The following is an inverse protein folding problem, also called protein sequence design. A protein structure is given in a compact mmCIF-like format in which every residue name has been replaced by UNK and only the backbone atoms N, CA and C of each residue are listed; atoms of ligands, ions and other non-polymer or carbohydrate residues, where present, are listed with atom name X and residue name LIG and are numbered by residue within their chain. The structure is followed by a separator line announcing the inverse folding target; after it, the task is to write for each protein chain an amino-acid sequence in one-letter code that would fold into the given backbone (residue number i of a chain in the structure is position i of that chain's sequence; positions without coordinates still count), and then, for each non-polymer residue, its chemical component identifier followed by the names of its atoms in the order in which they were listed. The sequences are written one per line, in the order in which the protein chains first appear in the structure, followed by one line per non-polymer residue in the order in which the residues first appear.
data_IF_043312601087
#
_entry.id   IF_043312601087
#
_cell.length_a   1.000
_cell.length_b   1.000
_cell.length_c   1.000
_cell.angle_alpha   90.00
_cell.angle_beta   90.00
_cell.angle_gamma   90.00
#
_symmetry.space_group_name_H-M   'P 1'
#
loop_
_entity.id
_entity.type
_entity.pdbx_description
1 polymer ?
#
# COMPACT_ATOMS: atom_id res chain seq x y z
N UNK A 1 11.03 -30.00 -36.39
CA UNK A 1 10.61 -29.94 -34.92
C UNK A 1 9.81 -28.47 -35.00
N UNK A 2 7.93 -29.03 -34.04
CA UNK A 2 7.57 -28.05 -33.82
C UNK A 2 7.66 -26.84 -32.85
N UNK A 3 7.68 -25.94 -33.53
CA UNK A 3 8.90 -24.64 -32.71
C UNK A 3 7.84 -23.91 -31.76
N UNK A 4 6.45 -23.96 -32.14
CA UNK A 4 5.31 -23.52 -31.66
C UNK A 4 5.41 -23.38 -29.57
N UNK A 5 5.41 -24.79 -29.04
CA UNK A 5 5.75 -24.48 -27.70
C UNK A 5 6.26 -23.58 -27.38
N UNK A 6 7.69 -23.76 -28.09
CA UNK A 6 8.88 -22.48 -27.34
C UNK A 6 8.52 -21.34 -27.29
N UNK A 7 7.90 -20.87 -28.59
CA UNK A 7 7.36 -19.77 -28.67
C UNK A 7 6.13 -19.24 -27.49
N UNK A 8 5.31 -20.17 -27.47
CA UNK A 8 4.37 -20.05 -26.39
C UNK A 8 5.04 -19.98 -24.72
N UNK A 9 6.05 -20.92 -24.70
CA UNK A 9 6.81 -20.61 -23.54
C UNK A 9 7.81 -18.94 -23.02
N UNK A 10 8.12 -18.65 -24.29
CA UNK A 10 8.88 -17.40 -24.14
C UNK A 10 7.85 -16.48 -24.34
N UNK A 11 6.78 -16.16 -24.86
CA UNK A 11 5.70 -15.44 -24.56
C UNK A 11 5.36 -15.49 -23.06
N UNK A 12 4.77 -16.34 -22.74
CA UNK A 12 4.47 -16.29 -21.14
C UNK A 12 5.32 -15.80 -20.36
N UNK A 13 6.96 -16.42 -20.68
CA UNK A 13 7.83 -15.98 -19.45
C UNK A 13 7.99 -14.49 -19.66
N UNK A 14 7.94 -14.24 -20.88
CA UNK A 14 7.78 -12.58 -21.12
C UNK A 14 6.90 -11.29 -20.57
N UNK A 15 5.89 -11.66 -20.79
CA UNK A 15 4.76 -11.77 -19.77
C UNK A 15 4.87 -11.32 -18.29
N UNK A 16 5.12 -12.51 -17.54
CA UNK A 16 5.83 -12.11 -16.37
C UNK A 16 6.11 -11.80 -15.92
N UNK A 17 7.69 -11.02 -16.61
CA UNK A 17 8.12 -9.72 -16.08
C UNK A 17 7.67 -8.41 -16.39
N UNK A 18 6.46 -8.32 -16.88
CA UNK A 18 6.13 -6.88 -16.77
C UNK A 18 5.56 -6.38 -16.11
N UNK A 19 5.05 -7.34 -14.34
CA UNK A 19 4.80 -7.06 -13.34
C UNK A 19 5.66 -5.91 -12.67
N UNK A 20 5.79 -4.70 -12.97
CA UNK A 20 6.25 -3.55 -12.04
C UNK A 20 5.95 -3.14 -10.89
N UNK A 21 6.77 -3.01 -10.03
CA UNK A 21 6.18 -2.01 -8.87
C UNK A 21 5.03 -1.06 -9.20
N UNK A 22 4.47 -0.57 -8.01
CA UNK A 22 3.69 0.58 -8.24
C UNK A 22 4.60 2.28 -8.03
N UNK A 23 4.57 2.49 -8.90
CA UNK A 23 5.27 4.09 -9.31
C UNK A 23 3.94 4.99 -8.90
N UNK A 24 4.64 6.21 -8.36
CA UNK A 24 3.76 7.86 -8.55
C UNK A 24 3.45 7.80 -9.88
N UNK A 25 2.38 8.44 -10.04
CA UNK A 25 1.99 8.92 -11.17
C UNK A 25 3.02 10.21 -11.34
N UNK A 26 3.05 10.73 -13.42
CA UNK A 26 3.57 12.20 -13.43
C UNK A 26 3.09 13.02 -12.89
N UNK A 27 4.08 13.73 -11.98
CA UNK A 27 3.62 14.87 -11.31
C UNK A 27 3.41 14.79 -9.96
N UNK A 28 3.36 13.62 -9.42
CA UNK A 28 3.02 13.47 -8.13
C UNK A 28 4.68 13.23 -7.37
N UNK A 29 4.93 14.29 -6.28
CA UNK A 29 6.22 13.71 -5.75
C UNK A 29 5.66 13.10 -4.25
N UNK A 30 6.48 12.51 -3.70
CA UNK A 30 6.51 11.99 -2.50
C UNK A 30 7.33 12.72 -1.54
N UNK A 31 7.16 12.49 -0.53
CA UNK A 31 7.97 12.75 0.71
C UNK A 31 9.43 12.11 1.02
N UNK A 32 9.81 12.87 0.65
CA UNK A 32 11.58 12.29 1.21
C UNK A 32 12.08 12.48 2.41
N UNK A 33 12.54 11.57 3.00
CA UNK A 33 13.14 11.52 4.66
C UNK A 33 11.92 11.32 5.56
N UNK A 34 10.61 10.19 5.31
CA UNK A 34 9.55 10.06 5.87
C UNK A 34 10.02 9.49 7.11
N UNK A 35 9.45 9.94 8.35
CA UNK A 35 9.83 9.09 9.52
C UNK A 35 8.42 8.49 10.11
N UNK A 36 8.41 7.11 9.69
CA UNK A 36 7.67 6.22 9.40
C UNK A 36 6.76 6.34 11.13
N UNK A 37 8.13 6.45 12.23
CA UNK A 37 7.28 6.09 13.55
C UNK A 37 6.66 7.40 14.13
N UNK A 38 6.45 8.39 13.04
CA UNK A 38 6.16 9.55 13.91
C UNK A 38 4.27 9.65 13.09
N UNK A 39 4.13 8.79 12.05
CA UNK A 39 2.75 8.14 11.37
C UNK A 39 1.94 7.28 12.10
N UNK A 40 2.65 6.60 13.00
CA UNK A 40 1.49 5.52 13.83
C UNK A 40 0.94 6.27 14.02
N UNK A 41 -0.22 5.29 14.44
CA UNK A 41 -1.28 5.39 15.56
C UNK A 41 -2.88 5.51 14.47
N UNK A 42 -3.51 6.39 14.97
CA UNK A 42 -5.29 6.45 13.95
C UNK A 42 -5.06 7.61 13.45
N UNK A 43 -5.46 7.65 11.96
CA UNK A 43 -5.90 8.69 11.29
C UNK A 43 -7.30 8.33 11.17
N UNK A 44 -8.15 10.00 11.19
CA UNK A 44 -9.44 9.68 10.53
C UNK A 44 -9.59 10.51 9.19
N UNK A 45 -10.65 9.66 8.64
CA UNK A 45 -10.77 10.82 6.82
C UNK A 45 -11.34 11.57 7.07
N UNK A 46 -10.90 12.60 6.48
CA UNK A 46 -11.62 13.51 6.53
C UNK A 46 -12.56 13.63 5.29
N UNK A 47 -11.86 13.46 4.15
CA UNK A 47 -12.27 13.56 2.82
C UNK A 47 -11.92 12.09 2.14
N UNK A 48 -12.36 11.86 0.76
CA UNK A 48 -11.86 10.85 -0.24
C UNK A 48 -11.84 10.60 -1.63
N UNK A 49 -11.63 10.45 -2.70
CA UNK A 49 -12.07 10.24 -4.10
C UNK A 49 -13.12 8.90 -3.67
N UNK A 50 -14.30 8.61 -4.15
CA UNK A 50 -15.23 7.77 -4.58
C UNK A 50 -14.20 6.55 -4.75
N UNK A 51 -14.21 5.35 -3.93
CA UNK A 51 -14.22 3.76 -4.38
C UNK A 51 -15.17 2.72 -4.20
N UNK A 52 -14.92 1.82 -4.70
CA UNK A 52 -16.38 0.63 -4.44
C UNK A 52 -16.12 0.27 -2.96
N UNK A 53 -14.89 0.11 -1.99
CA UNK A 53 -14.30 -0.51 -1.42
C UNK A 53 -15.03 0.41 0.00
N UNK A 54 -14.89 1.29 0.18
CA UNK A 54 -15.88 1.80 1.33
C UNK A 54 -16.79 2.86 1.13
N UNK A 55 -17.38 2.18 -0.31
CA UNK A 55 -18.59 3.27 -0.63
C UNK A 55 -19.93 2.88 0.44
N UNK A 56 -20.34 4.29 1.20
CA UNK A 56 -21.48 4.33 2.16
C UNK A 56 -20.51 4.11 3.62
N UNK A 57 -19.40 3.92 3.85
CA UNK A 57 -18.97 3.94 4.99
C UNK A 57 -18.79 5.06 5.38
N UNK A 58 -18.99 5.62 6.78
CA UNK A 58 -18.86 6.75 7.42
C UNK A 58 -17.84 6.33 8.81
N UNK A 59 -17.74 7.48 9.28
CA UNK A 59 -16.64 7.46 10.47
C UNK A 59 -14.92 6.58 10.24
N UNK A 60 -14.72 7.12 8.72
CA UNK A 60 -13.54 5.68 9.02
C UNK A 60 -12.47 6.58 9.31
N UNK A 61 -11.59 5.31 9.47
CA UNK A 61 -10.06 5.29 10.41
C UNK A 61 -9.38 4.42 9.87
N UNK A 62 -7.82 4.55 9.56
CA UNK A 62 -7.01 3.85 9.50
C UNK A 62 -5.97 3.72 10.80
N UNK A 63 -5.75 2.85 11.01
CA UNK A 63 -4.76 2.56 12.40
C UNK A 63 -3.29 2.05 11.58
N UNK A 64 -2.36 2.52 11.91
CA UNK A 64 -0.62 1.68 11.79
C UNK A 64 -0.31 1.63 12.86
N UNK A 65 0.23 0.43 12.57
CA UNK A 65 1.21 -0.33 13.44
C UNK A 65 2.38 -0.57 13.35
N UNK A 66 3.75 -0.56 13.91
CA UNK A 66 4.79 -0.96 13.39
C UNK A 66 4.77 -2.73 13.74
N UNK A 67 5.65 -3.24 12.52
CA UNK A 67 5.73 -4.95 12.49
C UNK A 67 7.50 -5.07 12.66
N UNK A 68 7.12 -6.45 12.72
CA UNK A 68 8.48 -6.50 13.04
C UNK A 68 9.66 -6.70 12.37
N UNK A 69 8.74 -7.29 10.77
CA UNK A 69 9.00 -7.58 9.30
C UNK A 69 9.76 -5.67 8.55
N UNK A 70 9.47 -5.03 9.67
CA UNK A 70 9.96 -3.47 9.30
C UNK A 70 9.09 -3.49 8.07
N UNK A 71 7.76 -3.85 8.07
CA UNK A 71 6.46 -3.44 7.77
C UNK A 71 5.75 -2.06 8.44
N UNK A 72 4.61 -1.73 7.87
CA UNK A 72 3.61 -1.40 8.88
C UNK A 72 2.39 -1.95 8.67
N UNK A 73 1.81 -2.43 9.57
CA UNK A 73 0.01 -3.01 9.86
C UNK A 73 -0.59 -1.90 9.39
N UNK A 74 -2.12 -2.44 8.86
CA UNK A 74 -2.93 -1.56 8.40
C UNK A 74 -4.59 -1.73 8.91
N UNK A 75 -5.01 -1.48 9.70
CA UNK A 75 -6.44 -1.19 10.10
C UNK A 75 -7.18 -0.71 9.48
N UNK A 76 -8.14 -0.83 8.89
CA UNK A 76 -9.02 0.11 8.54
C UNK A 76 -10.45 0.05 8.91
N UNK A 77 -11.34 0.91 9.49
CA UNK A 77 -12.53 0.45 9.89
C UNK A 77 -13.26 1.88 9.92
N UNK A 78 -14.51 1.42 9.39
CA UNK A 78 -15.90 2.10 9.24
C UNK A 78 -17.29 1.60 9.05
N UNK A 79 -17.91 2.48 9.23
CA UNK A 79 -19.29 1.98 10.08
C UNK A 79 -20.45 2.18 9.09
N UNK A 80 -21.16 0.80 8.84
CA UNK A 80 -22.29 0.84 7.60
C UNK A 80 -23.59 1.39 8.26
N UNK A 81 -24.23 2.59 7.86
CA UNK A 81 -25.43 2.97 8.22
C UNK A 81 -26.68 2.67 8.03
N UNK A 82 -26.44 1.63 7.08
CA UNK A 82 -27.47 1.09 6.51
C UNK A 82 -27.65 -0.26 7.03
N UNK A 83 -26.76 -0.78 7.37
CA UNK A 83 -26.97 -2.33 8.24
C UNK A 83 -26.32 -2.13 9.86
N UNK A 84 -26.31 -1.03 10.23
CA UNK A 84 -25.98 -0.49 11.61
C UNK A 84 -24.59 -1.67 12.62
N UNK A 85 -23.62 -1.56 10.96
CA UNK A 85 -22.76 -2.46 11.81
C UNK A 85 -21.18 -1.99 10.76
N UNK A 86 -19.87 -2.07 12.09
CA UNK A 86 -18.77 -1.90 11.79
C UNK A 86 -18.34 -3.01 10.83
N UNK A 87 -17.32 -1.85 9.68
CA UNK A 87 -16.55 -2.93 8.83
C UNK A 87 -15.11 -2.68 9.11
N UNK A 88 -14.16 -3.54 9.01
CA UNK A 88 -13.17 -3.97 9.11
C UNK A 88 -12.08 -4.14 8.00
N UNK A 89 -11.19 -4.13 7.89
CA UNK A 89 -10.07 -4.41 6.96
C UNK A 89 -9.04 -4.32 7.39
N UNK A 90 -7.53 -5.73 7.35
CA UNK A 90 -6.53 -6.28 7.65
C UNK A 90 -5.53 -5.51 6.46
N UNK A 91 -4.26 -4.62 6.74
CA UNK A 91 -3.54 -4.74 5.29
C UNK A 91 -1.99 -5.00 6.22
N UNK A 92 -1.10 -4.36 4.63
CA UNK A 92 0.39 -4.55 5.36
C UNK A 92 1.05 -3.78 4.10
N UNK A 93 1.66 -2.77 4.79
CA UNK A 93 2.28 -1.76 3.99
C UNK A 93 3.79 -1.96 4.12
N UNK A 94 4.22 -1.67 3.09
CA UNK A 94 5.85 -1.76 2.46
C UNK A 94 6.51 -0.42 1.80
N UNK A 95 7.48 -0.05 2.60
CA UNK A 95 8.70 0.85 1.65
C UNK A 95 8.93 0.38 0.14
N UNK A 96 8.54 0.62 -0.61
CA UNK A 96 8.89 0.52 -2.35
C UNK A 96 10.47 1.78 -2.64
N UNK A 97 11.56 1.32 -2.96
CA UNK A 97 12.66 1.49 -3.33
C UNK A 97 13.85 1.61 -2.28
N UNK A 98 15.13 2.29 -2.64
CA UNK A 98 16.40 1.54 -1.72
C UNK A 98 15.98 2.34 -0.44
N UNK A 99 16.38 1.18 0.77
CA UNK A 99 16.45 1.39 1.61
C UNK A 99 17.57 1.69 2.31
N UNK A 100 17.89 2.58 3.19
CA UNK A 100 19.59 2.56 3.70
C UNK A 100 19.34 1.43 4.64
N UNK A 101 21.08 1.44 4.18
CA UNK A 101 21.57 0.34 5.25
C UNK A 101 21.22 0.26 6.56
N UNK A 102 20.62 -0.97 7.26
CA UNK A 102 19.95 -1.21 8.56
C UNK A 102 20.81 -0.49 10.10
N UNK A 103 22.16 -0.25 9.90
CA UNK A 103 22.65 0.71 10.25
C UNK A 103 22.80 2.22 10.79
N UNK A 104 21.99 2.83 9.71
CA UNK A 104 21.36 4.07 9.24
C UNK A 104 20.45 4.49 10.07
N UNK A 105 20.27 4.97 11.08
CA UNK A 105 19.15 5.73 12.17
C UNK A 105 18.37 7.03 11.02
N UNK A 106 18.56 6.46 9.74
CA UNK A 106 17.94 7.53 8.89
C UNK A 106 17.10 7.38 8.63
N UNK A 107 15.35 7.98 8.54
CA UNK A 107 14.35 8.03 7.98
C UNK A 107 14.51 6.90 6.72
N UNK A 108 13.42 6.13 6.15
CA UNK A 108 13.52 5.19 5.12
C UNK A 108 13.52 6.27 4.37
N UNK A 109 14.34 6.44 2.83
CA UNK A 109 13.80 6.92 1.95
C UNK A 109 13.43 6.22 1.08
N UNK A 110 12.40 5.52 1.69
CA UNK A 110 11.73 4.57 0.81
C UNK A 110 10.01 5.57 0.59
N UNK A 111 9.62 5.18 -0.65
CA UNK A 111 8.22 5.84 -0.82
C UNK A 111 7.16 4.98 -0.08
N UNK A 112 6.38 6.01 0.94
CA UNK A 112 5.45 4.92 1.79
C UNK A 112 4.03 5.56 1.12
N UNK A 113 3.13 4.55 0.31
CA UNK A 113 2.02 4.57 0.34
C UNK A 113 1.32 3.81 1.24
N UNK A 114 0.47 5.03 1.71
CA UNK A 114 -0.56 4.44 2.85
C UNK A 114 -1.85 4.48 2.23
N UNK A 115 -2.42 3.14 1.96
CA UNK A 115 -3.28 2.28 0.93
C UNK A 115 -4.31 2.59 2.21
N UNK A 116 -4.98 3.78 2.64
CA UNK A 116 -6.73 3.76 2.72
C UNK A 116 -7.10 3.57 1.53
N UNK A 117 -8.10 2.51 1.80
CA UNK A 117 -8.80 1.61 0.51
C UNK A 117 -8.57 0.77 -0.24
#
# INVERSE_FOLDING_TARGET
MKLWPVLTGVAVSLALVACRSPTPPSGVTPINHFDASRYLGKWYEVARLENRFERGLEQVTATYGKRQDGGISVLNRGFDPQKGVWKESEGKAYFTGAQPPPRSKSPSSGHFTAVTT
#
